data_IF_728996159224
#
_entry.id   IF_728996159224
#
_cell.length_a   1.000
_cell.length_b   1.000
_cell.length_c   1.000
_cell.angle_alpha   90.00
_cell.angle_beta   90.00
_cell.angle_gamma   90.00
#
_symmetry.space_group_name_H-M   'P 1'
#
loop_
_entity.id
_entity.type
_entity.pdbx_description
1 polymer ?
#
# COMPACT_ATOMS: atom_id res chain seq x y z
N UNK A 1 29.08 -55.56 70.73
CA UNK A 1 28.14 -55.76 70.06
C UNK A 1 27.12 -54.50 69.28
N UNK A 2 26.75 -53.77 70.78
CA UNK A 2 25.48 -52.63 70.32
C UNK A 2 26.15 -51.32 70.06
N UNK A 3 27.46 -51.25 70.51
CA UNK A 3 28.34 -49.99 69.51
C UNK A 3 28.97 -49.98 68.26
N UNK A 4 29.35 -51.70 67.61
CA UNK A 4 29.35 -51.61 66.42
C UNK A 4 27.82 -51.47 65.73
N UNK A 5 26.72 -52.00 66.12
CA UNK A 5 25.89 -52.42 65.17
C UNK A 5 24.91 -50.95 65.01
N UNK A 6 25.45 -49.68 66.43
CA UNK A 6 24.78 -48.57 66.30
C UNK A 6 25.79 -47.53 65.21
N UNK A 7 27.52 -47.70 65.17
CA UNK A 7 28.15 -47.28 64.00
C UNK A 7 28.09 -47.44 63.07
N UNK A 8 27.44 -49.03 62.54
CA UNK A 8 26.86 -49.65 61.18
C UNK A 8 25.78 -48.86 60.78
N UNK A 9 24.93 -48.78 61.81
CA UNK A 9 23.27 -48.16 61.56
C UNK A 9 23.79 -46.61 61.12
N UNK A 10 24.49 -45.72 61.78
CA UNK A 10 25.00 -44.50 61.35
C UNK A 10 25.57 -44.45 60.22
N UNK A 11 26.74 -45.16 60.08
CA UNK A 11 27.40 -45.23 58.80
C UNK A 11 26.67 -45.42 57.13
N UNK A 12 25.48 -46.12 57.80
CA UNK A 12 24.50 -46.97 56.85
C UNK A 12 23.26 -45.70 56.31
N UNK A 13 23.04 -44.83 57.16
CA UNK A 13 22.23 -43.65 57.68
C UNK A 13 22.59 -42.48 56.50
N UNK A 14 23.72 -42.17 57.13
CA UNK A 14 25.04 -40.75 56.05
C UNK A 14 24.78 -41.16 54.68
N UNK A 15 25.84 -42.71 54.22
CA UNK A 15 25.89 -43.07 53.04
C UNK A 15 24.41 -42.92 51.96
N UNK A 16 22.95 -43.15 52.70
CA UNK A 16 21.48 -43.36 52.03
C UNK A 16 21.32 -41.17 51.80
N UNK A 17 21.47 -40.74 53.15
CA UNK A 17 21.95 -39.51 52.47
C UNK A 17 22.43 -38.77 51.83
N UNK A 18 23.55 -39.37 51.83
CA UNK A 18 24.96 -38.38 50.67
C UNK A 18 24.14 -38.82 48.79
N UNK A 19 23.73 -40.22 49.12
CA UNK A 19 23.78 -40.41 47.71
C UNK A 19 22.06 -39.61 47.67
N UNK A 20 21.12 -39.73 48.35
CA UNK A 20 20.09 -38.82 48.04
C UNK A 20 20.65 -36.96 47.76
N UNK A 21 21.12 -36.46 48.27
CA UNK A 21 21.93 -35.61 48.22
C UNK A 21 22.37 -35.41 46.83
N UNK A 22 23.30 -36.08 46.38
CA UNK A 22 24.12 -36.78 44.91
C UNK A 22 22.65 -36.67 44.07
N UNK A 23 21.82 -37.22 44.49
CA UNK A 23 20.48 -37.46 42.94
C UNK A 23 20.26 -36.01 42.63
N UNK A 24 19.78 -35.13 43.73
CA UNK A 24 18.87 -34.18 44.10
C UNK A 24 19.98 -33.32 43.33
N UNK A 25 21.20 -33.38 43.60
CA UNK A 25 22.16 -32.24 43.37
C UNK A 25 22.58 -32.27 41.53
N UNK A 26 22.47 -33.81 41.44
CA UNK A 26 22.69 -34.01 40.14
C UNK A 26 21.88 -33.52 39.27
N UNK A 27 20.28 -33.61 39.73
CA UNK A 27 18.85 -33.61 39.15
C UNK A 27 19.31 -32.09 38.62
N UNK A 28 19.30 -31.34 39.74
CA UNK A 28 19.35 -29.69 39.95
C UNK A 28 20.25 -29.46 38.60
N UNK A 29 21.46 -29.72 38.55
CA UNK A 29 22.44 -29.80 37.91
C UNK A 29 22.18 -29.52 36.24
N UNK A 30 21.62 -30.67 35.98
CA UNK A 30 20.83 -31.10 34.69
C UNK A 30 19.37 -30.23 34.36
N UNK A 31 18.68 -29.87 34.84
CA UNK A 31 17.48 -28.69 34.97
C UNK A 31 18.26 -27.35 34.73
N UNK A 32 19.69 -27.16 35.55
CA UNK A 32 20.03 -25.61 35.02
C UNK A 32 20.81 -25.54 33.48
N UNK A 33 21.28 -27.07 33.16
CA UNK A 33 22.10 -26.64 32.20
C UNK A 33 21.20 -27.04 30.84
N UNK A 34 19.60 -27.20 31.13
CA UNK A 34 18.57 -27.28 30.35
C UNK A 34 18.23 -26.07 30.18
N UNK A 35 17.99 -25.20 30.99
CA UNK A 35 17.67 -24.11 31.34
C UNK A 35 18.61 -23.34 30.44
N UNK A 36 20.06 -23.10 30.42
CA UNK A 36 20.77 -22.64 29.73
C UNK A 36 20.85 -22.86 28.64
N UNK A 37 20.33 -24.13 28.00
CA UNK A 37 20.42 -24.32 26.57
C UNK A 37 18.89 -24.08 26.22
N UNK A 38 18.07 -23.72 26.74
CA UNK A 38 17.09 -23.00 26.20
C UNK A 38 16.68 -21.39 26.14
N UNK A 39 17.55 -21.15 27.43
CA UNK A 39 18.18 -19.52 27.22
C UNK A 39 18.87 -19.05 25.94
N UNK A 40 20.02 -19.81 25.54
CA UNK A 40 20.83 -19.52 24.23
C UNK A 40 19.97 -19.61 23.22
N UNK A 41 19.22 -20.78 22.51
CA UNK A 41 18.84 -21.15 22.03
C UNK A 41 17.49 -19.24 21.65
N UNK A 42 16.60 -19.24 23.18
CA UNK A 42 15.89 -17.99 22.52
C UNK A 42 16.78 -16.55 22.47
N UNK A 43 17.94 -16.34 22.85
CA UNK A 43 18.94 -15.28 22.57
C UNK A 43 19.00 -15.55 21.11
N UNK A 44 19.35 -16.76 20.45
CA UNK A 44 19.63 -16.91 19.11
C UNK A 44 18.64 -16.32 18.30
N UNK A 45 17.04 -16.93 18.53
CA UNK A 45 15.97 -16.76 17.47
C UNK A 45 15.81 -15.09 18.01
N UNK A 46 15.46 -14.57 18.92
CA UNK A 46 15.80 -12.85 18.82
C UNK A 46 16.59 -12.83 18.02
N UNK A 47 17.60 -12.78 18.29
CA UNK A 47 19.16 -11.73 16.89
C UNK A 47 18.29 -12.24 15.47
N UNK A 48 17.87 -13.61 15.68
CA UNK A 48 17.52 -13.41 14.25
C UNK A 48 16.31 -12.71 13.87
N UNK A 49 15.24 -13.02 15.04
CA UNK A 49 13.89 -11.64 14.44
C UNK A 49 14.37 -10.54 14.62
N UNK A 50 15.40 -9.63 15.33
CA UNK A 50 15.56 -8.44 15.12
C UNK A 50 16.56 -8.38 13.51
N UNK A 51 17.35 -8.94 13.28
CA UNK A 51 17.26 -9.06 12.05
C UNK A 51 16.34 -8.92 10.83
N UNK A 52 15.58 -9.76 10.83
CA UNK A 52 14.45 -9.52 10.34
C UNK A 52 13.66 -8.30 10.38
N UNK A 53 13.22 -8.07 11.48
CA UNK A 53 12.34 -6.79 11.29
C UNK A 53 13.03 -5.26 10.92
N UNK A 54 14.90 -5.69 10.99
CA UNK A 54 15.92 -4.53 10.45
C UNK A 54 15.40 -4.85 8.62
N UNK A 55 15.35 -5.91 8.23
CA UNK A 55 15.33 -5.90 6.83
C UNK A 55 14.06 -5.81 6.12
N UNK A 56 13.00 -6.42 7.14
CA UNK A 56 11.86 -5.57 6.63
C UNK A 56 11.35 -4.37 6.37
N UNK A 57 11.56 -3.65 7.66
CA UNK A 57 11.77 -1.92 7.70
C UNK A 57 12.77 -1.39 6.49
N UNK A 58 13.92 -1.74 6.12
CA UNK A 58 14.39 -1.50 5.07
C UNK A 58 13.40 -1.54 3.72
N UNK A 59 13.22 -3.06 3.47
CA UNK A 59 12.41 -3.48 2.22
C UNK A 59 11.04 -2.30 1.87
N UNK A 60 10.54 -1.94 3.35
CA UNK A 60 9.10 -1.38 3.33
C UNK A 60 9.06 0.27 3.01
N UNK A 61 10.69 0.88 3.55
CA UNK A 61 10.99 2.45 3.23
C UNK A 61 11.20 1.90 1.78
N UNK A 62 12.09 1.24 0.97
CA UNK A 62 12.27 1.03 -0.05
C UNK A 62 11.27 0.94 -0.92
N UNK A 63 10.28 0.35 -0.95
CA UNK A 63 8.61 0.20 -1.48
C UNK A 63 8.05 1.57 -0.87
N UNK A 64 8.11 2.24 -0.04
CA UNK A 64 7.06 3.56 0.21
C UNK A 64 7.92 4.42 -0.52
N UNK A 65 9.23 4.76 -0.93
CA UNK A 65 9.86 5.78 -1.78
C UNK A 65 9.40 5.24 -3.42
N UNK A 66 9.47 4.10 -3.66
CA UNK A 66 9.05 3.65 -5.02
C UNK A 66 7.45 3.80 -5.43
N UNK A 67 6.82 4.07 -4.37
CA UNK A 67 5.22 4.05 -4.61
C UNK A 67 5.04 5.37 -4.53
N UNK A 68 6.06 6.23 -3.73
CA UNK A 68 5.91 8.06 -4.03
C UNK A 68 6.69 8.53 -5.22
N UNK A 69 7.20 8.13 -5.99
CA UNK A 69 7.97 8.46 -7.06
C UNK A 69 7.11 7.83 -8.34
N UNK A 70 6.35 6.72 -8.37
CA UNK A 70 5.07 6.21 -9.02
C UNK A 70 3.97 7.57 -9.37
N UNK A 71 3.75 7.80 -7.78
CA UNK A 71 2.58 8.73 -7.71
C UNK A 71 2.78 9.97 -8.37
N UNK A 72 4.12 10.38 -7.90
CA UNK A 72 4.39 11.77 -8.60
C UNK A 72 4.57 11.40 -10.28
N UNK A 73 4.93 10.63 -10.52
CA UNK A 73 5.26 10.02 -12.29
C UNK A 73 4.20 10.00 -12.82
N UNK A 74 2.72 9.72 -12.41
CA UNK A 74 1.58 9.42 -12.88
C UNK A 74 0.96 11.11 -12.87
N UNK A 75 1.17 11.82 -11.67
CA UNK A 75 0.77 13.06 -11.83
C UNK A 75 1.11 14.01 -12.78
N UNK A 76 2.18 13.75 -12.78
CA UNK A 76 3.45 13.97 -14.44
C UNK A 76 2.89 14.04 -15.64
N UNK A 77 2.27 12.89 -14.93
CA UNK A 77 1.83 12.44 -16.96
C UNK A 77 0.37 12.43 -17.01
N UNK A 78 -0.27 12.68 -16.17
CA UNK A 78 -1.64 13.02 -16.04
C UNK A 78 -1.72 14.90 -16.46
N UNK A 79 -0.92 15.75 -15.63
CA UNK A 79 -0.80 16.90 -16.34
C UNK A 79 -0.29 17.22 -17.62
N UNK A 80 0.75 16.23 -18.47
CA UNK A 80 1.64 16.23 -19.76
C UNK A 80 0.46 15.70 -20.70
N UNK A 81 -0.24 15.29 -20.47
CA UNK A 81 -1.96 14.71 -21.16
C UNK A 81 -2.79 15.90 -21.63
N UNK A 82 -3.11 16.11 -20.36
CA UNK A 82 -3.86 17.28 -20.45
C UNK A 82 -3.21 18.96 -21.01
N UNK A 83 -2.31 18.66 -20.98
CA UNK A 83 -1.75 20.27 -21.50
C UNK A 83 -1.76 19.75 -23.41
N UNK A 84 -0.88 18.26 -23.78
CA UNK A 84 -1.68 17.74 -24.80
C UNK A 84 -2.87 17.92 -25.47
N UNK A 85 -3.79 17.70 -25.23
CA UNK A 85 -5.51 17.72 -25.20
C UNK A 85 -6.00 18.76 -25.22
N UNK A 86 -4.98 20.28 -24.63
CA UNK A 86 -5.41 21.17 -24.75
C UNK A 86 -4.91 21.75 -26.17
N UNK A 87 -3.89 21.62 -26.52
CA UNK A 87 -3.30 22.05 -27.58
C UNK A 87 -3.37 21.16 -28.72
N UNK A 88 -4.35 19.88 -28.67
CA UNK A 88 -4.69 19.60 -29.84
C UNK A 88 -6.27 20.40 -30.43
N UNK A 89 -7.00 20.40 -28.90
CA UNK A 89 -8.07 21.26 -28.76
C UNK A 89 -7.98 23.04 -29.25
N UNK A 90 -6.82 23.21 -28.71
CA UNK A 90 -6.97 24.76 -29.53
C UNK A 90 -6.34 24.88 -31.45
N UNK A 91 -5.08 23.97 -32.00
CA UNK A 91 -5.04 23.55 -33.26
C UNK A 91 -6.58 22.91 -34.21
N UNK A 92 -7.40 22.52 -33.35
CA UNK A 92 -8.62 22.03 -33.86
C UNK A 92 -9.32 23.61 -34.15
N UNK A 93 -9.43 24.30 -33.24
CA UNK A 93 -9.76 25.56 -33.53
C UNK A 93 -9.44 26.40 -34.47
N UNK A 94 -8.14 26.31 -34.57
CA UNK A 94 -7.39 27.47 -35.55
C UNK A 94 -7.47 26.82 -36.72
N UNK A 95 -7.82 24.82 -37.26
CA UNK A 95 -8.14 24.99 -38.53
C UNK A 95 -9.00 25.22 -38.67
N UNK A 96 -10.01 25.72 -37.80
CA UNK A 96 -11.28 25.48 -38.34
C UNK A 96 -11.77 27.27 -38.22
N UNK A 97 -10.73 27.82 -38.29
CA UNK A 97 -11.32 29.70 -38.29
C UNK A 97 -12.69 30.65 -38.89
N UNK A 98 -13.05 30.07 -39.69
CA UNK A 98 -14.25 30.13 -40.37
C UNK A 98 -15.00 29.36 -39.84
N UNK A 99 -15.54 28.87 -39.30
CA UNK A 99 -16.43 27.94 -38.86
C UNK A 99 -16.78 28.08 -37.40
N UNK A 100 -18.19 28.61 -37.06
CA UNK A 100 -18.73 28.86 -35.77
C UNK A 100 -19.37 27.33 -35.02
N UNK A 101 -18.84 26.75 -34.24
CA UNK A 101 -19.51 25.61 -33.38
C UNK A 101 -20.58 26.23 -32.37
N UNK A 102 -21.75 26.03 -32.61
CA UNK A 102 -22.62 26.50 -31.41
C UNK A 102 -22.86 24.23 -30.75
N UNK A 103 -22.61 25.18 -29.54
CA UNK A 103 -22.88 23.79 -28.68
C UNK A 103 -23.49 23.94 -27.33
N UNK A 104 -24.35 22.91 -27.06
CA UNK A 104 -25.20 22.75 -25.88
C UNK A 104 -26.89 23.16 -26.19
N UNK A 105 -27.18 23.32 -27.70
CA UNK A 105 -28.33 23.16 -27.91
C UNK A 105 -29.32 22.08 -27.33
N UNK A 106 -30.38 22.71 -26.94
CA UNK A 106 -31.24 21.96 -26.35
C UNK A 106 -32.09 21.15 -27.55
N UNK A 107 -32.23 19.52 -26.94
CA UNK A 107 -32.74 18.43 -27.76
C UNK A 107 -34.00 18.76 -27.10
N UNK A 108 -35.06 18.42 -28.49
CA UNK A 108 -36.25 18.60 -28.59
C UNK A 108 -36.57 17.06 -29.43
N UNK A 109 -37.95 16.35 -28.51
CA UNK A 109 -38.27 14.75 -28.96
C UNK A 109 -38.74 15.52 -30.26
N UNK A 110 -38.73 14.62 -31.81
CA UNK A 110 -38.86 14.70 -33.08
C UNK A 110 -38.67 16.13 -33.64
N UNK A 111 -37.27 16.71 -33.37
CA UNK A 111 -36.53 18.15 -34.28
C UNK A 111 -36.75 17.82 -35.13
N UNK A 112 -37.04 19.04 -35.97
CA UNK A 112 -37.37 18.69 -37.61
C UNK A 112 -35.69 19.75 -37.97
N UNK A 113 -35.58 19.82 -39.24
CA UNK A 113 -34.30 20.59 -39.81
C UNK A 113 -34.95 22.68 -39.40
N UNK A 114 -36.54 22.68 -39.50
CA UNK A 114 -36.51 24.52 -39.21
C UNK A 114 -36.07 24.55 -38.18
N UNK A 115 -36.25 23.43 -37.15
CA UNK A 115 -36.27 24.02 -35.29
C UNK A 115 -34.74 24.42 -35.54
N UNK A 116 -33.63 23.59 -36.24
CA UNK A 116 -32.69 23.92 -36.23
C UNK A 116 -31.64 25.25 -37.19
N UNK A 117 -32.68 25.34 -38.19
CA UNK A 117 -33.03 26.51 -38.44
C UNK A 117 -33.29 28.19 -37.90
N UNK A 118 -34.12 27.68 -37.76
CA UNK A 118 -34.73 28.90 -36.45
C UNK A 118 -33.58 28.99 -34.84
N UNK A 119 -33.38 28.25 -34.69
CA UNK A 119 -32.01 28.67 -33.53
C UNK A 119 -31.03 29.45 -34.21
N UNK A 120 -30.30 28.37 -34.90
CA UNK A 120 -29.13 29.89 -35.95
C UNK A 120 -29.67 30.98 -36.13
N UNK A 121 -30.84 31.11 -37.03
CA UNK A 121 -31.88 32.33 -37.28
C UNK A 121 -31.64 33.54 -35.87
N UNK A 122 -32.22 33.13 -34.85
CA UNK A 122 -31.90 33.17 -33.56
C UNK A 122 -30.80 33.50 -32.99
N UNK A 123 -30.04 33.31 -32.79
CA UNK A 123 -28.49 33.95 -32.74
C UNK A 123 -28.23 34.37 -33.42
N UNK A 124 -28.15 34.88 -35.05
CA UNK A 124 -28.02 35.80 -36.05
C UNK A 124 -28.44 37.02 -35.64
N UNK A 125 -29.69 36.70 -34.79
CA UNK A 125 -29.89 38.44 -34.52
C UNK A 125 -29.67 38.62 -33.20
N UNK A 126 -29.18 38.13 -32.55
CA UNK A 126 -28.38 38.40 -31.53
C UNK A 126 -26.55 38.97 -31.57
N UNK A 127 -26.15 38.56 -32.57
CA UNK A 127 -24.74 38.94 -33.38
C UNK A 127 -24.86 40.06 -34.40
N UNK A 128 -26.31 40.81 -34.72
CA UNK A 128 -26.71 42.01 -35.97
C UNK A 128 -26.04 41.06 -36.87
N UNK A 129 -26.48 39.86 -37.47
CA UNK A 129 -25.97 39.54 -38.79
C UNK A 129 -27.18 39.00 -39.28
N UNK A 130 -27.88 39.62 -40.72
CA UNK A 130 -28.98 38.99 -41.52
C UNK A 130 -28.57 37.63 -42.46
N UNK A 131 -28.38 36.68 -42.13
CA UNK A 131 -28.28 35.42 -42.78
C UNK A 131 -29.97 35.27 -42.93
N UNK A 132 -30.34 34.68 -44.02
CA UNK A 132 -31.65 34.17 -44.42
C UNK A 132 -31.56 32.41 -44.65
N UNK A 133 -32.88 31.70 -43.85
CA UNK A 133 -33.09 30.63 -44.08
C UNK A 133 -32.59 29.75 -45.70
N UNK A 134 -32.42 30.85 -46.88
CA UNK A 134 -32.57 30.27 -47.83
C UNK A 134 -30.10 30.60 -47.99
N UNK A 135 -29.79 31.09 -47.31
CA UNK A 135 -28.40 31.14 -47.26
C UNK A 135 -27.62 30.21 -46.35
N UNK A 136 -28.73 29.14 -45.36
CA UNK A 136 -28.25 28.01 -44.64
C UNK A 136 -28.70 26.50 -45.72
N UNK A 137 -27.30 26.11 -45.77
CA UNK A 137 -27.13 24.97 -46.29
C UNK A 137 -27.11 23.39 -45.64
N UNK A 138 -27.95 22.42 -45.94
CA UNK A 138 -27.23 21.37 -45.59
C UNK A 138 -26.18 20.32 -45.94
#
# INVERSE_FOLDING_TARGET
MFASWNKIQTRTLSEKIEQQQSTILNKLVSEVNELNTQNSELNKSFLEVEKLVKFVSTQYDDISKNVLDLENGNSYLTQKVKALENSIKDLQLFSRSSTIEIRNVLVKDNETLDDLVSVVTGIEKIIDENITPTDLRD
#
